data_IF_736961479294
#
_entry.id   IF_736961479294
#
_cell.length_a   1.000
_cell.length_b   1.000
_cell.length_c   1.000
_cell.angle_alpha   90.00
_cell.angle_beta   90.00
_cell.angle_gamma   90.00
#
_symmetry.space_group_name_H-M   'P 1'
#
loop_
_entity.id
_entity.type
_entity.pdbx_description
1 polymer ?
#
# COMPACT_ATOMS: atom_id res chain seq x y z
N UNK A 1 -9.47 18.61 22.41
CA UNK A 1 -8.30 18.54 23.61
C UNK A 1 -7.30 18.91 22.67
N UNK A 2 -6.52 19.93 24.05
CA UNK A 2 -5.72 20.86 23.09
C UNK A 2 -4.48 19.88 22.70
N UNK A 3 -4.35 20.48 21.45
CA UNK A 3 -3.92 19.92 20.01
C UNK A 3 -2.24 19.33 20.87
N UNK A 4 -1.31 19.88 21.80
CA UNK A 4 -0.05 19.51 21.94
C UNK A 4 -0.43 18.15 23.39
N UNK A 5 -1.79 18.08 23.83
CA UNK A 5 -2.06 17.01 25.06
C UNK A 5 -2.74 15.69 23.70
N UNK A 6 -3.30 15.87 22.91
CA UNK A 6 -3.43 15.05 21.83
C UNK A 6 -2.05 14.28 21.77
N UNK A 7 -1.23 15.78 21.06
CA UNK A 7 0.16 14.35 20.91
C UNK A 7 1.06 14.02 22.18
N UNK A 8 1.12 14.40 23.03
CA UNK A 8 1.34 13.91 24.30
C UNK A 8 0.81 12.50 24.50
N UNK A 9 -1.07 12.54 24.79
CA UNK A 9 -1.67 10.89 24.79
C UNK A 9 -1.05 9.77 23.55
N UNK A 10 -0.67 10.56 22.07
CA UNK A 10 -0.74 9.41 21.04
C UNK A 10 1.06 8.89 21.67
N UNK A 11 2.11 9.40 21.46
CA UNK A 11 3.13 9.44 22.18
C UNK A 11 3.54 8.09 23.19
N UNK A 12 2.44 8.78 24.45
CA UNK A 12 2.54 7.74 25.44
C UNK A 12 1.41 6.38 24.73
N UNK A 13 1.00 6.09 24.18
CA UNK A 13 -0.02 4.95 23.51
C UNK A 13 0.98 4.41 22.70
N UNK A 14 2.23 4.82 21.71
CA UNK A 14 3.10 4.60 21.13
C UNK A 14 4.12 3.31 22.44
N UNK A 15 4.38 4.61 23.34
CA UNK A 15 5.52 4.05 24.03
C UNK A 15 4.63 2.47 25.16
N UNK A 16 3.79 3.10 25.41
CA UNK A 16 3.14 1.92 26.30
C UNK A 16 2.61 0.62 24.99
N UNK A 17 2.65 0.58 23.62
CA UNK A 17 2.53 -0.53 23.10
C UNK A 17 3.53 -1.00 22.04
N UNK A 18 4.79 -0.33 22.63
CA UNK A 18 6.15 -0.50 21.94
C UNK A 18 6.63 -1.97 22.09
N UNK A 19 7.38 -2.94 21.07
CA UNK A 19 7.69 -4.14 21.19
C UNK A 19 9.07 -3.81 20.39
N UNK A 20 10.40 -4.06 21.69
CA UNK A 20 11.89 -3.95 21.01
C UNK A 20 12.45 -5.29 19.70
N UNK A 21 11.15 -6.38 20.38
CA UNK A 21 11.75 -7.67 19.05
C UNK A 21 11.58 -7.38 17.76
N UNK A 22 10.09 -6.74 17.38
CA UNK A 22 10.09 -6.28 16.22
C UNK A 22 11.03 -4.98 15.80
N UNK A 23 10.73 -4.64 16.77
CA UNK A 23 11.67 -2.93 15.81
C UNK A 23 13.10 -3.69 15.79
N UNK A 24 13.59 -4.13 16.65
CA UNK A 24 15.44 -4.85 16.13
C UNK A 24 14.91 -6.01 14.64
N UNK A 25 13.82 -6.44 14.93
CA UNK A 25 13.87 -7.55 13.22
C UNK A 25 13.84 -6.75 12.00
N UNK A 26 12.81 -5.58 12.47
CA UNK A 26 12.86 -4.04 11.22
C UNK A 26 14.16 -3.72 11.20
N UNK A 27 15.27 -2.67 12.29
CA UNK A 27 16.24 -3.00 12.10
C UNK A 27 17.57 -4.04 11.41
N UNK A 28 17.33 -4.94 11.73
CA UNK A 28 18.33 -5.88 11.10
C UNK A 28 17.67 -6.62 9.44
N UNK A 29 15.90 -5.93 9.35
CA UNK A 29 15.90 -5.92 7.80
C UNK A 29 16.30 -4.72 6.70
N UNK A 30 17.14 -3.78 7.85
CA UNK A 30 17.70 -2.62 7.25
C UNK A 30 16.53 -1.54 6.68
N UNK A 31 15.57 -1.51 7.91
CA UNK A 31 14.50 0.11 7.80
C UNK A 31 15.50 0.82 8.09
N UNK A 32 15.05 2.50 7.46
CA UNK A 32 15.98 3.33 7.40
C UNK A 32 15.94 3.90 8.44
N UNK A 33 14.56 4.54 9.31
CA UNK A 33 14.33 5.06 10.56
C UNK A 33 15.35 4.74 11.86
N UNK A 34 15.45 5.85 12.19
CA UNK A 34 16.18 6.44 13.62
C UNK A 34 15.78 5.23 14.29
N UNK A 35 14.29 5.90 15.05
CA UNK A 35 13.22 5.47 16.07
C UNK A 35 12.34 4.77 15.09
N UNK A 36 11.92 3.26 16.12
CA UNK A 36 11.11 2.44 15.66
C UNK A 36 10.66 1.72 16.72
N UNK A 37 9.63 2.07 17.31
CA UNK A 37 9.02 1.28 18.24
C UNK A 37 8.37 0.20 18.08
N UNK A 38 7.89 -0.26 17.15
CA UNK A 38 7.74 -1.96 16.93
C UNK A 38 6.78 -1.82 17.11
N UNK A 39 5.53 -1.11 16.95
CA UNK A 39 4.21 -1.48 16.56
C UNK A 39 3.72 -2.13 15.62
N UNK A 40 2.66 -2.75 15.29
CA UNK A 40 1.90 -3.64 14.32
C UNK A 40 0.78 -2.48 13.67
N UNK A 41 0.68 -2.69 12.54
CA UNK A 41 -0.37 -2.04 11.95
C UNK A 41 -1.61 -1.65 12.96
N UNK A 42 -2.49 -2.72 13.02
CA UNK A 42 -3.58 -2.85 14.03
C UNK A 42 -3.53 -1.90 15.62
N UNK A 43 -2.20 -1.80 15.81
CA UNK A 43 -2.16 -0.77 17.04
C UNK A 43 -2.06 0.26 16.53
N UNK A 44 -1.15 0.96 15.80
CA UNK A 44 -1.91 2.28 14.82
C UNK A 44 -2.49 2.61 14.66
N UNK A 45 -3.53 1.60 14.33
CA UNK A 45 -5.02 2.06 13.99
C UNK A 45 -5.92 2.34 15.26
N UNK A 46 -5.87 1.57 15.93
CA UNK A 46 -6.63 1.70 17.26
C UNK A 46 -6.37 3.24 18.27
N UNK A 47 -5.24 3.55 17.95
CA UNK A 47 -4.62 4.56 18.18
C UNK A 47 -5.19 5.92 17.37
N UNK A 48 -5.23 5.76 16.21
CA UNK A 48 -6.14 6.40 15.00
C UNK A 48 -7.70 6.64 14.89
N UNK A 49 -7.98 5.46 15.57
CA UNK A 49 -9.28 5.71 15.53
C UNK A 49 -9.81 6.52 16.10
N UNK A 50 -9.28 6.67 17.77
CA UNK A 50 -9.44 7.38 19.12
C UNK A 50 -8.97 8.73 19.18
N UNK A 51 -7.93 9.16 18.15
CA UNK A 51 -7.14 10.36 18.16
C UNK A 51 -8.23 11.34 16.62
N UNK A 52 -8.68 10.57 15.69
CA UNK A 52 -9.51 10.89 15.00
C UNK A 52 -8.66 11.48 13.92
N UNK A 53 -9.52 12.37 12.46
CA UNK A 53 -8.72 12.52 11.76
C UNK A 53 -8.09 13.97 11.60
N UNK A 54 -7.37 15.00 11.40
CA UNK A 54 -6.89 15.74 11.14
C UNK A 54 -5.73 16.13 10.03
N UNK A 55 -5.94 17.30 9.24
CA UNK A 55 -4.52 17.48 8.91
C UNK A 55 -3.51 18.17 9.09
N UNK A 56 -3.44 18.82 10.38
CA UNK A 56 -2.68 19.53 11.15
C UNK A 56 -1.78 18.26 12.34
N UNK A 57 -2.83 17.09 12.55
CA UNK A 57 -1.99 16.26 13.35
C UNK A 57 -1.09 15.11 12.34
N UNK A 58 -1.92 15.05 11.19
CA UNK A 58 -1.28 13.94 10.14
C UNK A 58 -0.16 14.99 9.53
N UNK A 59 0.08 16.31 8.81
CA UNK A 59 1.27 16.95 8.68
C UNK A 59 2.31 17.19 9.98
N UNK A 60 1.88 16.94 11.36
CA UNK A 60 2.41 17.33 12.32
C UNK A 60 3.48 15.90 12.63
N UNK A 61 2.51 14.69 12.49
CA UNK A 61 3.02 13.47 12.88
C UNK A 61 4.16 13.01 11.36
N UNK A 62 3.86 13.40 10.02
CA UNK A 62 4.36 12.93 8.80
C UNK A 62 5.81 14.02 9.13
N UNK A 63 5.94 15.09 9.55
CA UNK A 63 7.17 16.17 9.48
C UNK A 63 8.07 15.70 10.31
N UNK A 64 7.70 14.48 11.01
CA UNK A 64 8.91 13.35 11.95
C UNK A 64 9.28 12.51 11.32
N UNK A 65 10.49 12.52 10.25
CA UNK A 65 10.82 11.33 9.50
C UNK A 65 11.71 10.79 10.16
N UNK A 66 12.17 11.00 11.47
CA UNK A 66 13.56 10.01 12.54
C UNK A 66 12.54 8.81 12.52
N UNK A 67 10.83 8.61 13.19
CA UNK A 67 9.94 7.81 13.71
C UNK A 67 9.66 7.02 12.49
N UNK A 68 9.52 6.06 12.66
CA UNK A 68 9.06 4.48 11.57
C UNK A 68 7.01 4.99 11.67
N UNK A 69 6.98 4.86 13.08
CA UNK A 69 4.98 4.74 13.58
C UNK A 69 4.79 6.27 13.49
N UNK A 70 5.40 7.12 13.09
CA UNK A 70 4.88 8.66 12.85
C UNK A 70 4.65 8.90 11.15
N UNK A 71 5.20 8.37 10.65
CA UNK A 71 4.77 8.33 9.16
C UNK A 71 3.92 7.30 8.40
N UNK A 72 3.72 6.17 9.50
CA UNK A 72 2.88 4.82 9.36
C UNK A 72 1.54 5.84 9.76
N UNK A 73 1.44 6.21 11.47
CA UNK A 73 0.32 6.81 11.78
C UNK A 73 -0.29 8.08 11.15
N UNK A 74 0.84 9.05 10.19
CA UNK A 74 0.02 10.09 9.70
C UNK A 74 -1.38 9.85 8.51
N UNK A 75 -0.37 8.91 7.98
CA UNK A 75 -1.15 8.32 6.53
C UNK A 75 -2.89 7.53 7.27
N UNK A 76 -2.94 7.63 8.13
CA UNK A 76 -4.25 7.26 9.24
C UNK A 76 -5.27 7.75 9.45
N UNK A 77 -4.68 8.99 9.76
CA UNK A 77 -5.00 10.57 10.36
C UNK A 77 -5.68 11.22 9.60
N UNK A 78 -4.78 11.74 8.17
CA UNK A 78 -4.90 11.94 7.38
C UNK A 78 -6.40 12.36 6.36
N UNK A 79 -7.04 13.14 6.76
CA UNK A 79 -8.66 13.30 5.85
C UNK A 79 -8.92 12.97 4.85
N UNK A 80 -9.45 12.38 4.24
CA UNK A 80 -9.04 11.94 2.40
C UNK A 80 -9.78 13.14 1.51
N UNK A 81 -10.86 13.73 2.16
CA UNK A 81 -11.51 14.50 1.83
C UNK A 81 -10.51 16.09 1.11
N UNK A 82 -9.26 16.01 2.33
CA UNK A 82 -8.53 16.93 2.47
C UNK A 82 -7.03 16.51 1.00
N UNK A 83 -6.96 15.47 0.88
CA UNK A 83 -5.66 14.56 0.57
C UNK A 83 -5.64 14.69 -1.30
N UNK A 84 -5.03 15.77 -1.48
CA UNK A 84 -5.12 15.73 -3.21
C UNK A 84 -4.24 14.95 -4.16
N UNK A 85 -3.75 15.14 -5.12
CA UNK A 85 -2.53 14.35 -6.02
C UNK A 85 -1.10 14.85 -5.60
N UNK A 86 -1.48 16.69 -5.79
CA UNK A 86 -0.27 17.07 -5.39
C UNK A 86 0.89 16.25 -4.01
N UNK A 87 -0.28 16.63 -2.87
CA UNK A 87 0.24 15.81 -1.98
C UNK A 87 0.57 14.34 -1.65
N UNK A 88 0.05 13.57 -2.40
CA UNK A 88 -0.10 12.04 -2.71
C UNK A 88 1.36 12.25 -3.78
N UNK A 89 1.56 13.01 -4.40
CA UNK A 89 3.23 12.83 -4.88
C UNK A 89 4.18 12.85 -4.06
N UNK A 90 4.01 14.24 -3.32
CA UNK A 90 5.13 15.12 -2.56
C UNK A 90 5.61 14.05 -1.34
N UNK A 91 4.27 13.14 -1.03
CA UNK A 91 4.32 12.27 0.41
C UNK A 91 4.56 10.83 -0.53
N UNK A 92 4.84 10.53 -1.79
CA UNK A 92 5.67 9.61 -1.95
C UNK A 92 6.84 9.83 -2.63
N UNK A 93 7.71 10.69 -3.16
CA UNK A 93 9.03 11.33 -3.06
C UNK A 93 9.14 11.37 -1.98
N UNK A 94 8.64 11.72 -0.65
CA UNK A 94 9.53 11.77 1.10
C UNK A 94 9.70 10.32 1.32
N UNK A 95 9.20 9.71 0.65
CA UNK A 95 8.94 7.85 1.81
C UNK A 95 10.23 7.39 1.83
N UNK A 96 10.45 6.99 2.53
CA UNK A 96 11.81 6.57 3.30
C UNK A 96 11.83 5.08 2.62
N UNK A 97 10.75 4.08 2.87
CA UNK A 97 10.53 2.79 2.48
C UNK A 97 9.04 2.17 2.12
N UNK A 98 9.69 1.47 1.18
CA UNK A 98 8.54 0.55 0.31
C UNK A 98 7.25 0.30 1.13
N UNK A 99 7.74 0.21 2.66
CA UNK A 99 6.32 -0.20 3.66
C UNK A 99 5.42 1.33 3.89
N UNK A 100 6.23 2.36 3.80
CA UNK A 100 5.65 3.69 3.72
C UNK A 100 4.70 3.71 2.71
N UNK A 101 5.26 3.68 1.22
CA UNK A 101 4.82 3.58 -0.08
C UNK A 101 3.67 2.60 -0.03
N UNK A 102 3.57 1.42 -0.04
CA UNK A 102 2.65 0.44 0.95
C UNK A 102 1.59 0.97 1.78
N UNK A 103 1.46 1.05 2.43
CA UNK A 103 0.45 1.79 3.63
C UNK A 103 0.17 3.76 3.13
N UNK A 104 0.74 4.48 2.28
CA UNK A 104 0.40 5.73 1.86
C UNK A 104 -0.64 5.15 0.51
N UNK A 105 -0.45 4.39 -0.30
CA UNK A 105 -1.06 3.71 -1.36
C UNK A 105 -2.28 3.44 -1.08
N UNK A 106 -2.25 2.60 0.14
CA UNK A 106 -3.66 1.81 0.57
C UNK A 106 -4.02 2.92 1.05
N UNK A 107 -4.05 3.39 1.95
CA UNK A 107 -4.85 4.45 3.03
C UNK A 107 -5.17 5.36 2.56
N UNK A 108 -4.95 5.80 1.11
CA UNK A 108 -4.88 7.56 0.78
C UNK A 108 -4.96 7.78 -0.52
N UNK A 109 -3.90 7.04 -1.43
CA UNK A 109 -3.80 7.63 -3.05
C UNK A 109 -4.66 6.84 -3.52
N UNK A 110 -5.20 5.66 -3.32
CA UNK A 110 -6.09 4.81 -3.89
C UNK A 110 -7.78 5.24 -4.29
N UNK A 111 -7.84 6.14 -3.07
CA UNK A 111 -9.41 6.61 -2.97
C UNK A 111 -8.98 8.09 -3.50
N UNK A 112 -8.08 8.95 -3.70
CA UNK A 112 -8.32 10.09 -4.62
C UNK A 112 -8.70 10.08 -5.97
N UNK A 113 -9.23 10.71 -6.79
CA UNK A 113 -10.01 10.84 -7.99
C UNK A 113 -8.29 11.50 -8.80
N UNK A 114 -8.15 11.08 -9.82
CA UNK A 114 -7.42 10.94 -11.04
C UNK A 114 -5.87 10.31 -10.64
N UNK A 115 -5.84 9.38 -9.55
CA UNK A 115 -4.68 8.95 -8.70
C UNK A 115 -3.91 7.72 -10.33
N UNK A 116 -4.48 7.53 -10.80
CA UNK A 116 -4.10 7.18 -12.53
C UNK A 116 -3.11 7.56 -12.95
N UNK A 117 -3.00 9.06 -12.66
CA UNK A 117 -2.33 9.99 -13.47
C UNK A 117 -0.98 9.91 -12.77
N UNK A 118 -0.90 9.62 -11.70
CA UNK A 118 0.43 9.24 -10.87
C UNK A 118 1.25 7.63 -11.31
N UNK A 119 0.24 6.40 -11.55
CA UNK A 119 0.55 5.76 -12.11
C UNK A 119 1.25 5.58 -13.12
N UNK A 120 0.42 6.52 -14.60
CA UNK A 120 1.38 6.70 -15.87
C UNK A 120 2.63 7.78 -16.03
N UNK A 121 2.45 8.69 -14.83
CA UNK A 121 3.81 9.60 -14.51
C UNK A 121 4.70 8.45 -14.21
N UNK A 122 4.96 7.79 -13.38
CA UNK A 122 5.93 7.22 -12.74
C UNK A 122 5.75 5.63 -13.14
N UNK A 123 5.36 4.86 -13.51
CA UNK A 123 5.24 3.24 -14.03
C UNK A 123 6.82 3.06 -14.56
N UNK A 124 7.08 3.81 -15.53
CA UNK A 124 8.09 3.69 -16.34
C UNK A 124 9.75 4.75 -16.03
N UNK A 125 9.51 5.40 -14.56
CA UNK A 125 10.62 5.86 -14.07
C UNK A 125 11.67 5.35 -14.15
N UNK A 126 12.71 5.89 -13.95
CA UNK A 126 14.12 4.86 -13.35
C UNK A 126 14.58 4.97 -12.14
N UNK A 127 13.86 6.07 -11.54
CA UNK A 127 13.97 6.11 -9.66
C UNK A 127 13.02 4.53 -9.56
N UNK A 128 13.45 3.90 -8.85
CA UNK A 128 12.98 2.69 -8.11
C UNK A 128 11.82 2.54 -7.20
N UNK A 129 11.98 3.63 -6.41
CA UNK A 129 11.20 3.86 -5.82
C UNK A 129 9.89 4.59 -6.64
N UNK A 130 9.81 5.05 -7.17
CA UNK A 130 8.66 5.89 -7.69
C UNK A 130 8.03 5.16 -8.32
N UNK A 131 8.94 4.36 -9.39
CA UNK A 131 8.45 3.05 -9.87
C UNK A 131 7.60 2.25 -9.04
N UNK A 132 8.19 1.88 -7.75
CA UNK A 132 7.60 0.98 -7.13
C UNK A 132 6.34 1.71 -6.50
N UNK A 133 6.26 2.74 -6.28
CA UNK A 133 4.94 3.63 -6.40
C UNK A 133 3.93 3.14 -7.31
N UNK A 134 4.17 3.60 -8.26
CA UNK A 134 3.48 3.67 -9.43
C UNK A 134 2.87 1.83 -9.35
N UNK A 135 3.32 0.99 -9.26
CA UNK A 135 3.14 -0.27 -9.30
C UNK A 135 2.02 -0.75 -8.37
N UNK A 136 2.46 -0.38 -7.31
CA UNK A 136 1.75 -0.65 -6.06
C UNK A 136 -0.31 0.37 -6.08
N UNK A 137 0.76 1.65 -6.24
CA UNK A 137 -0.94 2.40 -6.76
C UNK A 137 -1.85 1.51 -7.63
N UNK A 138 -0.81 1.03 -9.07
CA UNK A 138 -1.83 0.23 -10.17
C UNK A 138 -2.48 -1.08 -9.61
N UNK A 139 -2.06 -1.46 -8.95
CA UNK A 139 -2.53 -2.91 -7.86
C UNK A 139 -3.70 -2.33 -6.94
N UNK A 140 -3.71 -1.26 -6.28
CA UNK A 140 -4.72 -0.74 -5.42
C UNK A 140 -5.69 -0.43 -6.30
N UNK A 141 -5.88 -0.02 -7.17
CA UNK A 141 -6.50 0.73 -8.38
C UNK A 141 -7.38 -0.41 -9.02
N UNK A 142 -6.86 -1.55 -9.67
CA UNK A 142 -7.22 -2.93 -10.20
C UNK A 142 -7.97 -3.43 -9.13
N UNK A 143 -7.55 -3.61 -7.86
CA UNK A 143 -8.53 -4.40 -6.71
C UNK A 143 -9.94 -3.42 -6.46
N UNK A 144 -9.74 -1.88 -6.45
CA UNK A 144 -10.95 -1.21 -6.57
C UNK A 144 -12.09 -1.40 -7.66
N UNK A 145 -11.49 -1.35 -8.68
CA UNK A 145 -11.66 -1.60 -10.43
C UNK A 145 -12.03 -0.35 -10.77
N UNK A 146 -10.87 0.66 -10.20
CA UNK A 146 -10.67 2.00 -10.91
C UNK A 146 -9.90 1.79 -12.35
N UNK A 147 -9.21 0.67 -12.68
CA UNK A 147 -8.29 0.41 -13.86
C UNK A 147 -8.75 -0.79 -14.17
N UNK A 148 -9.13 -1.30 -15.39
CA UNK A 148 -9.15 -2.57 -15.92
C UNK A 148 -7.94 -2.94 -16.44
N UNK A 149 -7.70 -3.82 -16.37
CA UNK A 149 -6.61 -4.98 -17.02
C UNK A 149 -6.86 -5.82 -18.34
N UNK A 150 -7.25 -4.95 -20.02
CA UNK A 150 -6.78 -5.89 -20.81
C UNK A 150 -5.92 -6.70 -20.89
N UNK A 151 -6.35 -8.20 -21.23
CA UNK A 151 -5.38 -9.10 -21.98
C UNK A 151 -6.04 -9.76 -23.18
N UNK A 152 -5.52 -9.18 -24.15
CA UNK A 152 -4.90 -9.51 -25.29
C UNK A 152 -3.72 -10.49 -25.30
N UNK A 153 -3.02 -11.49 -25.83
CA UNK A 153 -1.73 -11.67 -24.96
C UNK A 153 -0.77 -10.56 -26.08
N UNK A 154 -1.14 -9.85 -26.82
CA UNK A 154 -0.55 -8.48 -27.72
C UNK A 154 -0.61 -7.19 -26.62
N UNK A 155 -1.77 -7.26 -25.41
CA UNK A 155 -1.88 -6.21 -24.85
C UNK A 155 -1.43 -6.62 -23.07
N UNK A 156 -0.99 -7.22 -22.77
CA UNK A 156 -0.25 -7.31 -21.40
C UNK A 156 0.29 -5.82 -21.06
N UNK A 157 -0.29 -5.15 -20.28
CA UNK A 157 -0.15 -4.05 -19.53
C UNK A 157 1.15 -3.81 -19.75
N UNK A 158 2.03 -2.64 -20.19
CA UNK A 158 3.53 -2.75 -20.03
C UNK A 158 4.07 -2.55 -19.07
N UNK A 159 3.04 -2.68 -17.62
CA UNK A 159 3.99 -2.26 -16.12
C UNK A 159 4.06 -3.99 -16.16
N UNK A 160 3.20 -4.99 -16.24
CA UNK A 160 3.13 -6.71 -16.10
C UNK A 160 4.66 -7.28 -17.07
N UNK A 161 4.61 -7.05 -18.28
CA UNK A 161 5.27 -7.09 -19.15
C UNK A 161 6.63 -6.43 -18.37
N UNK A 162 6.91 -5.47 -18.17
CA UNK A 162 8.47 -4.64 -17.51
C UNK A 162 8.78 -5.46 -16.37
N UNK A 163 7.54 -5.74 -15.61
CA UNK A 163 8.11 -6.21 -13.90
C UNK A 163 8.51 -8.14 -14.45
N UNK A 164 8.04 -8.79 -15.08
CA UNK A 164 8.47 -9.76 -15.60
C UNK A 164 9.60 -10.18 -17.09
N UNK A 165 9.75 -9.30 -17.40
CA UNK A 165 10.99 -9.49 -18.78
C UNK A 165 12.22 -8.55 -18.74
N UNK A 166 12.29 -7.27 -17.43
CA UNK A 166 13.32 -6.37 -17.65
C UNK A 166 13.65 -5.84 -16.19
N UNK A 167 14.62 -5.80 -15.36
CA UNK A 167 15.68 -5.53 -14.58
C UNK A 167 14.79 -4.75 -13.31
N UNK A 168 13.70 -5.90 -13.20
CA UNK A 168 12.56 -5.19 -12.23
C UNK A 168 13.52 -5.99 -10.58
N UNK A 169 13.07 -5.02 -10.04
CA UNK A 169 13.40 -5.52 -8.29
C UNK A 169 12.38 -6.83 -7.40
N UNK A 170 13.28 -7.49 -6.79
CA UNK A 170 12.19 -8.39 -6.17
C UNK A 170 10.53 -8.23 -5.49
N UNK A 171 10.21 -6.54 -5.37
CA UNK A 171 9.22 -6.13 -4.95
C UNK A 171 8.26 -5.68 -6.13
N UNK A 172 9.23 -5.28 -7.10
CA UNK A 172 8.09 -5.11 -8.22
C UNK A 172 7.98 -6.54 -8.81
N UNK A 173 8.20 -7.13 -8.85
CA UNK A 173 8.22 -8.91 -9.39
C UNK A 173 6.60 -9.21 -8.47
N UNK A 174 7.20 -9.23 -7.31
CA UNK A 174 6.15 -9.52 -6.53
C UNK A 174 4.65 -8.83 -6.57
N UNK A 175 4.55 -7.86 -6.82
CA UNK A 175 3.73 -7.04 -6.68
C UNK A 175 3.05 -7.37 -7.89
N UNK A 176 3.45 -7.10 -9.36
CA UNK A 176 3.12 -8.39 -10.61
C UNK A 176 2.63 -9.36 -10.54
N UNK A 177 3.22 -10.44 -10.29
CA UNK A 177 2.34 -11.68 -9.77
C UNK A 177 1.47 -11.72 -9.10
N UNK A 178 1.43 -10.70 -7.79
CA UNK A 178 -0.03 -10.92 -6.87
C UNK A 178 -1.27 -9.63 -8.14
N UNK A 179 -1.12 -9.49 -9.07
CA UNK A 179 -1.70 -8.69 -9.36
C UNK A 179 -2.16 -9.86 -11.12
N UNK A 180 -0.96 -10.71 -11.60
CA UNK A 180 -1.72 -11.64 -12.25
C UNK A 180 -2.35 -12.92 -11.69
N UNK A 181 -1.78 -13.30 -10.25
CA UNK A 181 -2.69 -14.25 -9.48
C UNK A 181 -4.43 -13.63 -8.99
N UNK A 182 -4.16 -12.69 -8.61
CA UNK A 182 -5.48 -12.13 -8.92
C UNK A 182 -6.68 -11.96 -9.80
N UNK A 183 -5.54 -11.88 -11.15
CA UNK A 183 -6.79 -12.16 -12.16
C UNK A 183 -6.90 -13.45 -12.21
N UNK A 184 -5.76 -14.36 -12.58
CA UNK A 184 -6.38 -15.28 -12.51
C UNK A 184 -7.39 -16.11 -11.52
N UNK A 185 -7.46 -15.68 -10.76
CA UNK A 185 -8.47 -16.19 -9.79
C UNK A 185 -10.01 -15.78 -9.81
N UNK A 186 -9.52 -14.78 -10.56
CA UNK A 186 -11.23 -14.13 -11.05
C UNK A 186 -11.34 -14.58 -12.95
N UNK A 187 -10.40 -15.25 -13.67
CA UNK A 187 -11.24 -15.89 -14.51
C UNK A 187 -11.07 -17.20 -14.31
N UNK A 188 -10.64 -18.16 -13.48
CA UNK A 188 -11.21 -19.36 -13.07
C UNK A 188 -12.82 -19.28 -12.42
N UNK A 189 -13.30 -18.06 -11.23
CA UNK A 189 -14.66 -18.14 -10.75
C UNK A 189 -15.63 -17.49 -11.98
N UNK A 190 -14.65 -16.12 -12.85
CA UNK A 190 -15.32 -16.09 -13.95
C UNK A 190 -16.09 -17.21 -14.94
N UNK A 191 -15.37 -18.04 -15.18
CA UNK A 191 -15.25 -19.53 -16.38
C UNK A 191 -16.43 -20.43 -15.05
N UNK A 192 -16.62 -20.67 -13.85
CA UNK A 192 -16.89 -21.36 -12.78
C UNK A 192 -18.60 -20.56 -12.65
N UNK A 193 -18.48 -19.31 -12.89
CA UNK A 193 -20.13 -18.61 -12.73
C UNK A 193 -20.85 -18.99 -14.29
N UNK A 194 -19.54 -18.81 -15.01
CA UNK A 194 -20.28 -19.03 -16.82
C UNK A 194 -20.62 -20.07 -17.17
N UNK A 195 -20.65 -21.34 -16.23
CA UNK A 195 -20.72 -22.49 -16.63
C UNK A 195 -22.34 -22.60 -16.73
N UNK A 196 -22.49 -23.33 -18.16
CA UNK A 196 -23.97 -23.66 -18.49
C UNK A 196 -24.22 -24.66 -16.89
N UNK A 197 -25.66 -24.87 -16.74
CA UNK A 197 -26.00 -25.21 -15.55
C UNK A 197 -26.39 -27.03 -15.97
N UNK A 198 -25.00 -27.42 -16.49
CA UNK A 198 -25.16 -28.77 -16.54
C UNK A 198 -23.96 -29.55 -17.08
N UNK A 199 -22.66 -29.11 -16.43
CA UNK A 199 -21.74 -29.50 -16.25
C UNK A 199 -21.51 -30.20 -14.69
N UNK A 200 -21.41 -31.61 -14.49
CA UNK A 200 -20.86 -32.00 -13.50
C UNK A 200 -19.57 -31.86 -13.10
N UNK A 201 -18.55 -30.73 -12.18
CA UNK A 201 -17.71 -30.79 -12.03
C UNK A 201 -17.45 -31.59 -10.97
N UNK A 202 -16.30 -32.81 -10.57
CA UNK A 202 -16.24 -33.54 -9.53
C UNK A 202 -15.23 -32.89 -8.62
N UNK A 203 -16.03 -32.77 -7.63
CA UNK A 203 -15.10 -32.03 -6.41
C UNK A 203 -14.31 -31.73 -6.37
N UNK A 204 -14.06 -30.64 -5.51
CA UNK A 204 -12.73 -29.67 -5.36
C UNK A 204 -11.94 -30.54 -4.39
N UNK A 205 -12.00 -31.81 -4.04
CA UNK A 205 -11.19 -32.00 -2.70
C UNK A 205 -9.86 -33.47 -4.06
N UNK A 206 -10.08 -33.30 -4.68
CA UNK A 206 -8.66 -33.76 -6.09
C UNK A 206 -7.78 -33.31 -6.76
N UNK A 207 -8.04 -31.31 -6.46
CA UNK A 207 -6.55 -30.79 -6.41
C UNK A 207 -5.98 -30.07 -5.43
N UNK A 208 -6.07 -31.01 -4.61
CA UNK A 208 -5.09 -30.48 -3.27
C UNK A 208 -4.44 -31.48 -2.80
N UNK A 209 -3.98 -32.99 -3.56
CA UNK A 209 -2.82 -33.75 -3.22
C UNK A 209 -1.91 -33.33 -4.59
#
# INVERSE_FOLDING_TARGET
MEFKEQIRQIKSDFFSLRNGEIADTLRKAGNPYKIIFGLQMPQLEQIAAKSGKSVELAEWMWANDSTRESKMFATMVYPIEEFDLAKAEEWALEAESFELIDTLCFRLVRYINGSEELVHKYIESTEKKMRYFAFRLALNLLILRKIFLCLTISALPPFLLYAAFFNSTLAERLVAYTAIRLHADRLLVRKILFLPSGLDIPSLRQLRQ
#
